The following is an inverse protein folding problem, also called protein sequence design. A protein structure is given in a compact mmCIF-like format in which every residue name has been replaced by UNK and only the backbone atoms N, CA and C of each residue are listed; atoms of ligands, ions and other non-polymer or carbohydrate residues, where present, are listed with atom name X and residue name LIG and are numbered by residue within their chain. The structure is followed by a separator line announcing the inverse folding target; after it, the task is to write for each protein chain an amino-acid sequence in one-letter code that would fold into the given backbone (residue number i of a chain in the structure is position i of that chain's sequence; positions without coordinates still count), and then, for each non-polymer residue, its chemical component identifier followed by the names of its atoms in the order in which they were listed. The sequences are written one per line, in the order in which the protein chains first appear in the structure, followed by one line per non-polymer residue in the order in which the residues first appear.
data_IF_057790528053
#
_entry.id   IF_057790528053
#
_cell.length_a   1.000
_cell.length_b   1.000
_cell.length_c   1.000
_cell.angle_alpha   90.00
_cell.angle_beta   90.00
_cell.angle_gamma   90.00
#
_symmetry.space_group_name_H-M   'P 1'
#
loop_
_entity.id
_entity.type
_entity.pdbx_description
1 polymer ?
#
# COMPACT_ATOMS: atom_id res chain seq x y z
N UNK A 1 4.85 6.88 16.98
CA UNK A 1 4.41 7.81 16.06
C UNK A 1 3.96 8.71 16.64
N UNK A 2 3.82 10.05 15.69
CA UNK A 2 2.80 11.09 15.63
C UNK A 2 1.71 11.24 14.85
N UNK A 3 0.12 11.66 15.41
CA UNK A 3 -0.61 11.47 14.12
C UNK A 3 -0.09 12.24 13.13
N UNK A 4 0.44 13.41 13.23
CA UNK A 4 0.80 14.32 12.07
C UNK A 4 1.34 13.72 11.07
N UNK A 5 2.29 12.46 11.59
CA UNK A 5 3.35 11.72 10.68
C UNK A 5 2.76 10.60 10.01
N UNK A 6 1.47 10.22 10.37
CA UNK A 6 0.44 9.50 9.97
C UNK A 6 0.03 9.96 8.71
N UNK A 7 -0.62 10.78 9.12
CA UNK A 7 -1.47 12.11 8.02
C UNK A 7 -0.94 12.37 6.77
N UNK A 8 0.61 12.89 7.04
CA UNK A 8 1.86 13.30 5.56
C UNK A 8 1.37 11.45 5.25
N UNK A 9 2.09 10.60 5.75
CA UNK A 9 2.32 9.01 5.27
C UNK A 9 0.80 9.32 4.22
N UNK A 10 -0.20 9.17 5.03
CA UNK A 10 -1.49 9.02 3.75
C UNK A 10 -1.84 10.14 2.94
N UNK A 11 -1.04 11.47 3.73
CA UNK A 11 -1.31 12.46 2.25
C UNK A 11 -0.32 11.64 0.83
N UNK A 12 0.90 11.28 1.24
CA UNK A 12 1.86 10.95 0.07
C UNK A 12 1.16 9.95 -0.26
N UNK A 13 0.55 8.73 -0.01
CA UNK A 13 0.24 7.87 -0.79
C UNK A 13 -1.01 7.91 -1.38
N UNK A 14 -2.10 9.12 -1.48
CA UNK A 14 -2.74 9.84 -2.15
C UNK A 14 -2.35 10.45 -3.36
N UNK A 15 -1.56 11.34 -3.17
CA UNK A 15 -0.71 11.91 -4.17
C UNK A 15 -0.37 10.81 -4.83
N UNK A 16 0.76 9.99 -4.67
CA UNK A 16 1.60 8.89 -5.45
C UNK A 16 -0.02 8.37 -7.18
N UNK A 17 -0.54 7.71 -5.78
CA UNK A 17 -1.53 7.15 -6.33
C UNK A 17 -2.61 8.20 -7.13
N UNK A 18 -2.54 9.46 -7.00
CA UNK A 18 -3.28 10.98 -8.19
C UNK A 18 -2.32 11.59 -9.51
N UNK A 19 -0.83 10.51 -8.90
CA UNK A 19 -0.11 10.66 -9.83
C UNK A 19 -0.39 9.63 -11.13
N UNK A 20 -0.05 8.78 -10.60
CA UNK A 20 -0.16 7.49 -11.72
C UNK A 20 -1.46 7.22 -12.05
N UNK A 21 -2.60 7.17 -11.20
CA UNK A 21 -4.14 7.05 -11.41
C UNK A 21 -4.40 8.49 -12.63
N UNK A 22 -3.90 9.38 -12.53
CA UNK A 22 -4.12 10.54 -13.38
C UNK A 22 -3.54 10.54 -15.22
N UNK A 23 -2.01 9.83 -14.91
CA UNK A 23 -1.32 9.40 -16.32
C UNK A 23 -2.36 8.13 -17.19
N UNK A 24 -2.86 7.29 -15.86
CA UNK A 24 -3.39 6.35 -17.14
C UNK A 24 -4.91 7.31 -17.65
N UNK A 25 -5.60 7.70 -17.03
CA UNK A 25 -6.72 8.41 -17.45
C UNK A 25 -6.63 9.37 -18.63
N UNK A 26 -5.38 9.95 -18.09
CA UNK A 26 -5.10 10.61 -19.59
C UNK A 26 -5.04 9.86 -20.65
N UNK A 27 -4.43 9.07 -20.43
CA UNK A 27 -4.23 7.82 -21.75
C UNK A 27 -5.57 7.06 -22.34
N UNK A 28 -6.37 7.25 -21.76
CA UNK A 28 -7.57 6.21 -21.59
C UNK A 28 -7.24 4.54 -21.43
N UNK A 29 -6.50 4.85 -20.55
CA UNK A 29 -5.99 3.31 -19.88
C UNK A 29 -7.27 2.72 -18.81
N UNK A 30 -7.44 1.52 -19.14
CA UNK A 30 -8.32 0.49 -17.35
C UNK A 30 -7.56 1.09 -15.93
N UNK A 31 -8.58 1.10 -15.12
CA UNK A 31 -8.15 1.57 -14.00
C UNK A 31 -7.39 2.87 -13.92
N UNK A 32 -8.34 3.95 -13.39
CA UNK A 32 -7.80 5.54 -13.67
C UNK A 32 -7.18 5.87 -12.11
N UNK A 33 -7.50 7.23 -12.12
CA UNK A 33 -7.08 7.79 -10.72
C UNK A 33 -7.90 7.15 -9.60
N UNK A 34 -9.77 7.21 -9.27
CA UNK A 34 -9.70 6.74 -7.97
C UNK A 34 -9.24 5.11 -8.08
N UNK A 35 -9.33 4.14 -8.76
CA UNK A 35 -8.71 3.16 -8.56
C UNK A 35 -7.53 3.19 -7.85
N UNK A 36 -6.34 3.92 -8.56
CA UNK A 36 -5.09 4.12 -7.88
C UNK A 36 -4.72 4.64 -6.52
N UNK A 37 -5.80 5.79 -6.44
CA UNK A 37 -5.99 6.37 -4.75
C UNK A 37 -5.99 5.57 -3.91
N UNK A 38 -7.18 4.67 -4.36
CA UNK A 38 -8.00 3.78 -3.34
C UNK A 38 -6.77 2.73 -3.37
N UNK A 39 -6.03 1.95 -3.61
CA UNK A 39 -5.08 1.01 -3.74
C UNK A 39 -3.93 1.48 -2.81
N UNK A 40 -3.47 2.82 -3.66
CA UNK A 40 -2.29 3.41 -2.60
C UNK A 40 -2.44 3.45 -1.35
N UNK A 41 -3.75 4.19 -0.77
CA UNK A 41 -4.43 4.58 0.41
C UNK A 41 -4.29 3.35 0.84
N UNK A 42 -5.53 2.21 0.88
CA UNK A 42 -5.79 0.90 1.38
C UNK A 42 -4.12 0.51 1.50
N UNK A 43 -3.02 0.39 1.35
CA UNK A 43 -1.73 -0.30 1.35
C UNK A 43 -1.14 0.53 2.30
N UNK A 44 -1.22 1.75 2.48
CA UNK A 44 -0.50 2.81 3.51
C UNK A 44 -1.51 2.78 4.88
N UNK A 45 -2.64 2.65 4.31
CA UNK A 45 -3.42 2.59 5.91
C UNK A 45 -3.02 1.67 6.26
N UNK A 46 -2.53 0.24 6.10
CA UNK A 46 -2.03 -1.06 6.76
C UNK A 46 -0.82 -0.96 7.48
N UNK A 47 -0.03 -0.68 6.56
CA UNK A 47 1.78 -0.11 6.82
C UNK A 47 1.36 0.71 8.07
N UNK A 48 0.63 1.92 8.15
CA UNK A 48 0.56 3.03 8.83
C UNK A 48 -0.01 2.19 10.41
N UNK A 49 -0.42 1.18 10.11
CA UNK A 49 -1.00 0.24 11.27
C UNK A 49 -0.46 -0.93 11.68
N UNK A 50 0.10 -1.47 10.71
CA UNK A 50 1.34 -2.47 11.45
C UNK A 50 2.44 -1.63 12.30
N UNK A 51 2.81 -0.38 12.14
CA UNK A 51 3.79 0.00 12.80
C UNK A 51 3.49 0.70 13.92
N UNK A 52 2.08 1.16 14.18
CA UNK A 52 1.60 1.28 15.34
C UNK A 52 1.07 0.35 16.27
N UNK A 53 1.04 -0.87 15.71
CA UNK A 53 0.54 -2.06 16.57
C UNK A 53 2.06 -2.74 16.94
N UNK A 54 3.02 -2.60 16.03
CA UNK A 54 4.06 -3.07 16.37
C UNK A 54 4.97 -2.09 17.54
N UNK A 55 4.80 -0.37 17.58
CA UNK A 55 5.37 0.01 18.44
C UNK A 55 4.98 -0.27 19.91
N UNK A 56 3.48 -0.14 19.51
CA UNK A 56 2.76 -0.71 20.95
C UNK A 56 3.48 -1.79 21.78
N UNK A 57 3.60 -2.96 20.44
CA UNK A 57 4.03 -4.22 21.23
C UNK A 57 5.10 -3.85 22.21
N UNK A 58 5.88 -3.38 21.01
CA UNK A 58 7.40 -2.99 21.46
C UNK A 58 7.36 -2.24 23.17
N UNK A 59 6.67 -1.65 23.49
CA UNK A 59 6.40 -0.32 24.37
C UNK A 59 6.12 -1.74 25.79
N UNK A 60 5.09 -2.43 25.26
CA UNK A 60 4.64 -3.43 26.51
C UNK A 60 5.57 -4.05 26.67
N UNK A 61 6.36 -4.90 26.00
CA UNK A 61 7.73 -5.99 25.84
C UNK A 61 8.41 -4.86 27.42
N UNK A 62 9.13 -3.68 27.07
CA UNK A 62 9.72 -2.75 27.42
C UNK A 62 9.90 -2.82 29.30
N UNK A 63 7.86 -2.53 29.48
CA UNK A 63 7.65 -2.25 30.94
C UNK A 63 7.37 -3.06 31.62
N UNK A 64 6.66 -4.18 31.58
CA UNK A 64 5.93 -5.12 32.38
C UNK A 64 6.69 -6.38 32.37
N UNK A 65 7.32 -6.99 31.43
CA UNK A 65 8.26 -8.48 31.75
C UNK A 65 8.78 -8.81 29.99
N UNK A 66 9.45 -9.17 30.22
CA UNK A 66 10.16 -10.00 28.71
C UNK A 66 9.43 -11.35 28.85
N UNK A 67 8.10 -11.22 27.87
CA UNK A 67 7.00 -11.90 28.08
C UNK A 67 7.22 -12.75 26.67
N UNK A 68 8.69 -12.27 26.13
CA UNK A 68 8.69 -12.66 25.12
C UNK A 68 7.64 -12.94 23.56
N UNK A 69 6.96 -11.96 23.55
CA UNK A 69 6.05 -12.11 22.65
C UNK A 69 7.08 -11.43 20.86
N UNK A 70 6.94 -12.03 20.35
CA UNK A 70 7.70 -11.28 18.71
C UNK A 70 6.93 -10.98 17.99
N UNK A 71 6.85 -10.02 18.06
CA UNK A 71 6.43 -9.32 16.60
C UNK A 71 6.78 -9.87 15.21
N UNK A 72 5.68 -10.07 14.48
CA UNK A 72 6.09 -10.95 12.87
C UNK A 72 6.41 -9.63 12.03
N UNK A 73 7.41 -8.87 12.21
CA UNK A 73 7.49 -7.46 11.13
C UNK A 73 6.85 -7.73 10.04
N UNK A 74 6.37 -7.01 9.10
CA UNK A 74 6.11 -6.98 7.61
C UNK A 74 4.77 -8.20 7.42
N UNK A 75 4.08 -8.69 8.67
CA UNK A 75 3.13 -9.89 7.89
C UNK A 75 2.09 -9.80 7.31
N UNK A 76 1.37 -8.61 7.81
CA UNK A 76 0.20 -7.95 7.47
C UNK A 76 0.40 -7.03 5.97
N UNK A 77 1.39 -6.42 5.85
CA UNK A 77 1.71 -5.99 4.19
C UNK A 77 2.29 -6.89 3.39
N UNK A 78 2.87 -8.18 3.80
CA UNK A 78 2.63 -9.09 2.75
C UNK A 78 1.81 -9.43 2.49
N UNK A 79 0.87 -10.24 3.07
CA UNK A 79 -0.79 -10.24 2.69
C UNK A 79 -1.41 -9.52 2.07
N UNK A 80 -0.89 -7.56 1.86
CA UNK A 80 -1.31 -6.72 0.89
C UNK A 80 -0.66 -6.97 -0.51
N UNK A 81 0.39 -7.13 -0.29
CA UNK A 81 1.11 -7.87 -1.47
C UNK A 81 0.34 -8.67 -2.19
N UNK A 82 0.08 -9.75 -1.75
CA UNK A 82 -0.38 -11.14 -2.26
C UNK A 82 -1.84 -10.65 -2.52
N UNK A 83 -2.43 -9.85 -2.09
CA UNK A 83 -4.15 -9.33 -1.99
C UNK A 83 -4.07 -8.43 -3.29
N UNK A 84 -3.41 -7.56 -3.59
CA UNK A 84 -3.20 -6.60 -4.87
C UNK A 84 -2.98 -7.70 -5.91
N UNK A 85 -2.39 -9.07 -5.80
CA UNK A 85 -2.20 -9.78 -6.89
C UNK A 85 -3.88 -10.52 -8.12
N UNK A 86 -4.88 -10.26 -6.97
CA UNK A 86 -5.65 -10.58 -6.76
C UNK A 86 -6.86 -9.55 -7.68
N UNK A 87 -6.67 -8.01 -7.32
CA UNK A 87 -6.79 -6.94 -8.40
C UNK A 87 -6.34 -7.35 -9.83
N UNK A 88 -5.41 -7.63 -9.30
CA UNK A 88 -4.34 -7.69 -10.82
C UNK A 88 -5.06 -8.38 -11.85
N UNK A 89 -5.06 -9.65 -11.00
CA UNK A 89 -6.12 -11.03 -12.31
C UNK A 89 -7.51 -10.44 -12.48
N UNK A 90 -8.26 -9.82 -11.81
CA UNK A 90 -9.36 -9.19 -12.60
C UNK A 90 -9.45 -8.61 -13.26
N UNK A 91 -8.29 -7.56 -13.29
CA UNK A 91 -8.28 -6.69 -14.46
C UNK A 91 -7.44 -7.49 -16.02
N UNK A 92 -6.69 -8.63 -15.83
CA UNK A 92 -6.32 -9.20 -16.98
C UNK A 92 -7.63 -10.43 -17.63
N UNK A 93 -8.17 -10.60 -16.65
CA UNK A 93 -9.91 -11.62 -17.06
C UNK A 93 -11.26 -10.34 -17.64
N UNK A 94 -11.08 -9.53 -17.08
CA UNK A 94 -11.81 -8.33 -17.74
C UNK A 94 -11.69 -7.74 -18.61
N UNK A 95 -9.96 -7.99 -19.14
CA UNK A 95 -9.55 -6.70 -20.53
C UNK A 95 -10.18 -7.96 -22.18
N UNK A 96 -10.74 -7.28 -22.73
CA UNK A 96 -10.80 -7.83 -24.05
C UNK A 96 -9.04 -7.83 -24.76
N UNK A 97 -8.34 -7.19 -24.66
CA UNK A 97 -6.75 -6.67 -25.10
C UNK A 97 -5.88 -7.48 -23.90
N UNK A 98 -5.72 -8.92 -23.58
CA UNK A 98 -4.90 -9.24 -22.44
C UNK A 98 -3.15 -8.97 -22.58
N UNK A 99 -2.95 -7.64 -23.14
CA UNK A 99 -1.61 -7.26 -23.05
C UNK A 99 -2.03 -5.83 -22.14
N UNK A 100 -2.96 -5.33 -22.79
CA UNK A 100 -3.66 -4.04 -21.97
C UNK A 100 -3.90 -4.49 -20.35
N UNK A 101 -4.42 -5.68 -20.09
CA UNK A 101 -4.82 -6.01 -18.85
C UNK A 101 -3.72 -6.01 -17.72
N UNK A 102 -3.04 -6.86 -18.62
CA UNK A 102 -1.27 -6.91 -17.53
C UNK A 102 -0.30 -5.71 -17.45
N UNK A 103 -0.60 -5.00 -18.21
CA UNK A 103 -0.03 -3.65 -17.92
C UNK A 103 -0.91 -2.82 -16.66
N UNK A 104 -2.42 -3.11 -16.78
CA UNK A 104 -3.13 -2.40 -16.32
C UNK A 104 -2.70 -3.20 -14.83
N UNK A 105 -2.62 -4.66 -14.10
CA UNK A 105 -2.53 -5.30 -12.88
C UNK A 105 -0.59 -4.91 -12.70
N UNK A 106 0.41 -4.59 -13.14
CA UNK A 106 1.09 -4.02 -13.08
C UNK A 106 0.98 -2.97 -12.84
N UNK A 107 0.58 -1.91 -12.83
CA UNK A 107 0.48 -0.45 -12.50
C UNK A 107 -0.29 -0.66 -11.03
N UNK A 108 -1.06 -1.61 -10.76
CA UNK A 108 -1.77 -1.46 -9.63
C UNK A 108 -0.84 -1.69 -8.16
N UNK A 109 -0.45 -3.23 -9.16
CA UNK A 109 1.00 -3.57 -7.97
C UNK A 109 1.69 -3.00 -7.35
N UNK A 110 2.27 -2.23 -8.64
CA UNK A 110 3.01 -0.95 -8.15
C UNK A 110 2.84 0.09 -7.50
N UNK A 111 1.92 0.54 -7.93
CA UNK A 111 1.03 1.29 -6.76
C UNK A 111 0.48 0.71 -5.51
N UNK A 112 0.14 -0.16 -4.90
CA UNK A 112 -0.10 -0.69 -3.89
C UNK A 112 1.20 -0.64 -2.71
N UNK A 113 2.52 -1.61 -3.62
CA UNK A 113 4.13 -1.32 -3.27
C UNK A 113 4.21 0.42 -2.79
N UNK A 114 4.01 1.05 -3.69
CA UNK A 114 4.75 2.68 -3.38
C UNK A 114 3.87 3.17 -1.91
N UNK A 115 2.42 2.95 -2.00
CA UNK A 115 1.35 2.73 -1.14
C UNK A 115 2.00 2.00 0.17
N UNK A 116 2.39 1.18 0.15
CA UNK A 116 3.32 0.08 1.05
C UNK A 116 4.42 1.14 2.08
N UNK A 117 5.54 1.38 1.07
CA UNK A 117 6.68 1.80 1.16
C UNK A 117 5.90 3.90 2.11
N UNK A 118 5.57 4.21 1.33
CA UNK A 118 4.85 5.68 2.22
C UNK A 118 4.28 5.59 3.21
N UNK A 119 3.70 4.31 3.71
CA UNK A 119 2.59 3.98 5.04
C UNK A 119 3.70 3.46 6.20
N UNK A 120 4.81 3.30 5.65
CA UNK A 120 5.99 2.63 6.49
C UNK A 120 6.83 4.17 6.79
N UNK A 121 6.56 5.08 6.04
CA UNK A 121 7.56 6.15 6.38
C UNK A 121 9.44 6.06 5.43
N UNK A 122 9.37 5.04 4.71
CA UNK A 122 10.73 4.43 3.86
C UNK A 122 10.76 6.26 3.19
N UNK A 123 11.01 7.29 2.96
CA UNK A 123 10.43 8.71 2.08
C UNK A 123 11.56 8.48 0.56
N UNK A 124 12.85 7.97 1.09
CA UNK A 124 13.78 7.71 0.29
C UNK A 124 13.92 7.29 -0.87
N UNK A 125 12.82 6.11 -0.54
CA UNK A 125 12.53 4.56 -1.61
C UNK A 125 10.88 4.90 -2.61
N UNK A 126 10.34 6.07 -1.85
CA UNK A 126 9.18 6.07 -2.74
C UNK A 126 9.04 7.79 -3.64
#
# INVERSE_FOLDING_TARGET
MAWWEAGARILLAILIGLAIGYERERRNKPAGTRTHILVCLGAALIAVMENYVEARVLAINTDVLNTGVAVSMGRISAQVVSGIGFLGAGTIFSSRKKIAGLTTAASLWCAGCLGLVAGMGCYTLA
#
